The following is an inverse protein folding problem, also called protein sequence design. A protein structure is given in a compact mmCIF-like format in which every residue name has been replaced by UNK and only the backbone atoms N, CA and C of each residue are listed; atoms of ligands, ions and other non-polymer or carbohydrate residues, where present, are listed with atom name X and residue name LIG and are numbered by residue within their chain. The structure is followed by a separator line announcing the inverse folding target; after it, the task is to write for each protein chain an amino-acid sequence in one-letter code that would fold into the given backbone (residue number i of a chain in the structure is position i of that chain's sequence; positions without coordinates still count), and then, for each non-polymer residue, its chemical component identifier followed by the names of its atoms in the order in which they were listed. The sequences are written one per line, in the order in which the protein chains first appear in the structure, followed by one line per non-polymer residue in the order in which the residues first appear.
data_IF_078171745353
#
_entry.id   IF_078171745353
#
_cell.length_a   1.000
_cell.length_b   1.000
_cell.length_c   1.000
_cell.angle_alpha   90.00
_cell.angle_beta   90.00
_cell.angle_gamma   90.00
#
_symmetry.space_group_name_H-M   'P 1'
#
loop_
_entity.id
_entity.type
_entity.pdbx_description
1 polymer ?
#
# COMPACT_ATOMS: atom_id res chain seq x y z
N UNK A 1 14.84 28.74 -5.61
CA UNK A 1 14.35 27.49 -6.44
C UNK A 1 13.40 27.04 -5.64
N UNK A 2 11.90 27.20 -5.25
CA UNK A 2 11.22 26.49 -4.69
C UNK A 2 11.24 25.21 -4.75
N UNK A 3 11.38 24.32 -4.75
CA UNK A 3 11.21 22.49 -5.16
C UNK A 3 9.63 22.66 -4.41
N UNK A 4 8.89 23.19 -4.86
CA UNK A 4 7.52 22.42 -4.96
C UNK A 4 7.53 21.20 -4.91
N UNK A 5 7.97 19.96 -4.38
CA UNK A 5 7.44 18.82 -4.37
C UNK A 5 5.78 19.07 -4.31
N UNK A 6 5.09 19.33 -5.52
CA UNK A 6 4.20 19.40 -5.32
C UNK A 6 2.94 17.93 -5.55
N UNK A 7 2.86 17.58 -4.27
CA UNK A 7 1.72 16.79 -3.99
C UNK A 7 0.70 17.28 -4.78
N UNK A 8 0.79 16.98 -6.51
CA UNK A 8 -0.04 17.12 -7.36
C UNK A 8 -1.13 16.46 -7.32
N UNK A 9 -2.71 16.45 -6.54
CA UNK A 9 -3.66 16.30 -6.07
C UNK A 9 -3.70 14.67 -6.07
N UNK A 10 -3.32 14.32 -4.95
CA UNK A 10 -3.82 12.98 -4.13
C UNK A 10 -4.66 12.58 -5.15
N UNK A 11 -4.66 11.38 -5.87
CA UNK A 11 -5.33 10.93 -6.44
C UNK A 11 -6.44 10.19 -5.99
N UNK A 12 -7.37 10.62 -4.83
CA UNK A 12 -8.27 10.28 -4.08
C UNK A 12 -9.03 9.06 -4.35
N UNK A 13 -10.26 9.91 -5.24
CA UNK A 13 -11.22 9.36 -6.15
C UNK A 13 -10.81 8.07 -7.28
N UNK A 14 -9.35 7.81 -7.39
CA UNK A 14 -8.82 6.74 -8.20
C UNK A 14 -8.55 5.81 -7.03
N UNK A 15 -7.83 6.08 -6.02
CA UNK A 15 -7.53 5.60 -5.05
C UNK A 15 -9.08 4.63 -4.35
N UNK A 16 -10.06 5.66 -4.19
CA UNK A 16 -11.74 4.82 -3.95
C UNK A 16 -11.73 4.04 -4.62
N UNK A 17 -11.91 4.22 -6.40
CA UNK A 17 -12.16 3.05 -7.42
C UNK A 17 -11.47 2.24 -7.47
N UNK A 18 -9.77 1.90 -7.08
CA UNK A 18 -9.64 0.81 -6.60
C UNK A 18 -9.80 -0.12 -5.31
N UNK A 19 -9.84 0.93 -4.52
CA UNK A 19 -10.48 0.27 -3.43
C UNK A 19 -11.79 -0.78 -3.70
N UNK A 20 -12.79 -0.07 -4.20
CA UNK A 20 -14.07 -0.25 -5.00
C UNK A 20 -13.59 -1.34 -5.16
N UNK A 21 -12.93 -1.38 -6.76
CA UNK A 21 -12.64 -2.85 -7.66
C UNK A 21 -12.18 -4.17 -6.68
N UNK A 22 -10.92 -3.99 -6.04
CA UNK A 22 -10.57 -5.15 -5.32
C UNK A 22 -11.22 -5.98 -4.21
N UNK A 23 -12.21 -4.86 -3.47
CA UNK A 23 -13.39 -5.02 -2.80
C UNK A 23 -14.53 -6.14 -3.73
N UNK A 24 -14.58 -6.13 -4.47
CA UNK A 24 -15.67 -6.71 -5.59
C UNK A 24 -15.30 -8.34 -6.18
N UNK A 25 -13.90 -7.63 -6.62
CA UNK A 25 -13.06 -8.97 -6.69
C UNK A 25 -13.01 -10.21 -5.71
N UNK A 26 -12.11 -9.30 -4.43
CA UNK A 26 -11.40 -10.65 -3.58
C UNK A 26 -13.23 -11.05 -3.04
N UNK A 27 -14.09 -10.52 -2.61
CA UNK A 27 -15.66 -10.75 -1.92
C UNK A 27 -16.29 -11.78 -3.25
N UNK A 28 -15.93 -12.13 -4.50
CA UNK A 28 -16.64 -13.10 -5.33
C UNK A 28 -16.46 -14.21 -5.02
N UNK A 29 -18.07 -14.68 -4.93
CA UNK A 29 -17.80 -16.18 -4.87
C UNK A 29 -16.92 -16.99 -4.88
N UNK A 30 -16.50 -17.76 -4.52
CA UNK A 30 -15.03 -18.98 -5.09
C UNK A 30 -13.94 -18.48 -5.22
N UNK A 31 -13.51 -17.26 -4.75
CA UNK A 31 -12.29 -16.71 -4.86
C UNK A 31 -11.58 -17.78 -3.97
N UNK A 32 -11.88 -17.63 -2.99
CA UNK A 32 -10.94 -17.74 -1.75
C UNK A 32 -10.71 -19.57 -1.58
N UNK A 33 -11.72 -19.95 -2.29
CA UNK A 33 -11.65 -21.54 -2.26
C UNK A 33 -9.97 -21.82 -3.28
N UNK A 34 -9.91 -20.71 -4.71
CA UNK A 34 -8.73 -21.17 -5.31
C UNK A 34 -7.84 -19.91 -5.17
N UNK A 35 -6.75 -21.10 -4.21
CA UNK A 35 -5.92 -20.18 -3.09
C UNK A 35 -4.79 -19.29 -4.31
N UNK A 36 -4.50 -20.22 -5.79
CA UNK A 36 -3.22 -19.52 -6.64
C UNK A 36 -4.36 -17.93 -6.95
N UNK A 37 -5.62 -17.93 -7.94
CA UNK A 37 -6.13 -16.72 -7.74
C UNK A 37 -6.35 -15.86 -6.96
N UNK A 38 -6.64 -16.03 -5.42
CA UNK A 38 -6.58 -15.45 -4.44
C UNK A 38 -5.37 -14.51 -4.65
N UNK A 39 -4.13 -15.09 -3.83
CA UNK A 39 -3.14 -14.51 -3.73
C UNK A 39 -2.35 -14.11 -5.07
N UNK A 40 -2.79 -14.36 -6.60
CA UNK A 40 -2.64 -13.49 -7.58
C UNK A 40 -3.49 -11.81 -7.31
N UNK A 41 -4.61 -11.77 -6.91
CA UNK A 41 -5.45 -10.60 -7.08
C UNK A 41 -4.82 -9.85 -5.40
N UNK A 42 -4.20 -10.49 -4.79
CA UNK A 42 -3.81 -9.78 -3.41
C UNK A 42 -2.41 -9.44 -3.46
N UNK A 43 -1.87 -9.77 -4.62
CA UNK A 43 -0.28 -9.43 -5.16
C UNK A 43 -0.60 -8.14 -6.08
N UNK A 44 -1.46 -7.92 -7.05
CA UNK A 44 -2.34 -6.88 -7.78
C UNK A 44 -2.35 -6.05 -6.92
N UNK A 45 -3.70 -6.23 -5.91
CA UNK A 45 -3.86 -5.31 -4.95
C UNK A 45 -2.82 -4.06 -4.70
N UNK A 46 -1.82 -5.03 -3.85
CA UNK A 46 -0.80 -4.32 -3.20
C UNK A 46 0.26 -3.60 -4.41
N UNK A 47 0.39 -3.96 -5.35
CA UNK A 47 1.44 -3.01 -6.90
C UNK A 47 0.29 -1.97 -7.34
N UNK A 48 -0.63 -2.12 -7.73
CA UNK A 48 -1.58 -1.14 -7.94
C UNK A 48 -1.68 -0.13 -6.91
N UNK A 49 -1.65 -0.33 -5.87
CA UNK A 49 -1.50 0.62 -4.71
C UNK A 49 -0.62 1.66 -4.76
N UNK A 50 0.79 0.74 -4.86
CA UNK A 50 2.01 1.09 -4.62
C UNK A 50 2.40 1.69 -6.05
N UNK A 51 1.47 1.66 -6.94
CA UNK A 51 1.77 2.72 -8.54
C UNK A 51 1.02 3.78 -8.38
N UNK A 52 -0.15 4.07 -7.61
CA UNK A 52 -0.87 5.01 -7.69
C UNK A 52 -0.53 5.92 -6.64
N UNK A 53 0.28 5.77 -5.52
CA UNK A 53 0.41 6.72 -4.74
C UNK A 53 2.01 7.24 -4.86
N UNK A 54 2.20 8.81 -5.10
CA UNK A 54 3.01 9.32 -5.78
C UNK A 54 4.71 8.75 -4.69
N UNK A 55 5.15 7.91 -5.10
CA UNK A 55 6.51 7.62 -4.20
C UNK A 55 7.51 7.81 -5.61
N UNK A 56 8.61 8.08 -5.03
CA UNK A 56 9.76 8.07 -5.95
C UNK A 56 9.79 6.93 -6.77
N UNK A 57 10.06 7.34 -8.51
CA UNK A 57 10.08 6.19 -9.04
C UNK A 57 10.94 4.90 -9.04
N UNK A 58 12.45 5.60 -8.21
CA UNK A 58 13.39 4.84 -8.47
C UNK A 58 12.74 3.72 -7.01
N UNK A 59 12.48 4.38 -5.63
CA UNK A 59 11.79 3.42 -4.53
C UNK A 59 10.55 2.40 -5.01
N UNK A 60 10.11 3.24 -5.91
CA UNK A 60 8.42 2.55 -6.10
C UNK A 60 8.72 0.95 -6.89
N UNK A 61 9.69 1.44 -7.80
CA UNK A 61 10.42 0.76 -9.30
C UNK A 61 11.24 -0.78 -8.05
N UNK A 62 12.09 0.03 -7.15
CA UNK A 62 12.52 -1.33 -6.50
C UNK A 62 11.55 -1.78 -5.59
N UNK A 63 10.45 -1.50 -4.91
CA UNK A 63 8.93 -2.13 -4.41
C UNK A 63 8.75 -2.85 -5.05
N UNK A 64 8.13 -2.53 -6.46
CA UNK A 64 7.53 -3.64 -7.50
C UNK A 64 7.95 -4.53 -7.60
N UNK A 65 9.71 -4.13 -8.39
CA UNK A 65 10.59 -5.45 -8.47
C UNK A 65 10.68 -6.83 -7.21
N UNK A 66 11.22 -5.60 -6.06
CA UNK A 66 11.10 -6.86 -5.06
C UNK A 66 9.83 -7.44 -4.56
N UNK A 67 8.69 -7.22 -4.52
CA UNK A 67 7.49 -7.77 -4.20
C UNK A 67 7.39 -9.01 -5.71
N UNK A 68 6.92 -8.99 -6.25
CA UNK A 68 7.15 -9.66 -7.50
C UNK A 68 7.95 -10.52 -7.35
N UNK A 69 9.46 -10.88 -7.58
CA UNK A 69 10.28 -11.55 -7.56
C UNK A 69 10.51 -12.20 -6.07
N UNK A 70 9.72 -11.87 -4.76
CA UNK A 70 9.95 -12.21 -3.64
C UNK A 70 8.45 -13.32 -3.22
N UNK A 71 7.66 -12.76 -3.94
CA UNK A 71 6.13 -13.76 -3.79
C UNK A 71 6.06 -14.82 -4.21
N UNK A 72 5.44 -15.46 -3.33
CA UNK A 72 5.04 -17.25 -3.33
C UNK A 72 4.05 -17.14 -3.75
N UNK A 73 3.95 -17.53 -5.04
CA UNK A 73 2.92 -18.36 -5.78
C UNK A 73 2.18 -19.54 -5.34
N UNK A 74 3.05 -20.33 -4.95
CA UNK A 74 2.78 -21.45 -4.34
C UNK A 74 3.48 -21.51 -2.43
N UNK A 75 2.43 -21.78 -1.78
CA UNK A 75 2.54 -21.97 -0.05
C UNK A 75 1.78 -23.14 0.09
N UNK A 76 2.40 -24.03 1.39
CA UNK A 76 1.51 -24.87 2.15
C UNK A 76 -0.02 -24.57 2.20
N UNK A 77 -0.38 -25.54 1.72
CA UNK A 77 -1.93 -25.59 1.71
C UNK A 77 -2.61 -25.17 3.13
N UNK A 78 -3.83 -23.85 3.07
CA UNK A 78 -3.95 -23.30 4.20
C UNK A 78 -5.40 -23.62 3.98
N UNK A 79 -6.15 -23.99 5.66
CA UNK A 79 -7.15 -24.45 5.73
C UNK A 79 -8.29 -23.17 4.97
N UNK A 80 -9.91 -23.60 4.72
CA UNK A 80 -10.41 -22.88 4.23
C UNK A 80 -10.54 -21.53 5.26
N UNK A 81 -10.69 -22.06 6.95
CA UNK A 81 -10.78 -21.18 8.10
C UNK A 81 -9.81 -19.80 8.19
N UNK A 82 -8.18 -20.47 7.49
CA UNK A 82 -7.29 -19.49 7.56
C UNK A 82 -7.10 -18.23 6.37
N UNK A 83 -7.83 -18.83 5.20
CA UNK A 83 -8.19 -17.69 4.16
C UNK A 83 -9.43 -16.62 4.51
N UNK A 84 -10.14 -17.21 5.14
CA UNK A 84 -11.28 -16.34 5.21
C UNK A 84 -10.43 -15.63 6.60
N UNK A 85 -9.77 -16.06 7.55
CA UNK A 85 -9.34 -15.11 8.11
C UNK A 85 -8.18 -14.25 7.16
N UNK A 86 -7.61 -14.69 6.85
CA UNK A 86 -6.56 -14.02 5.83
C UNK A 86 -7.79 -12.66 4.60
N UNK A 87 -8.53 -13.00 4.27
CA UNK A 87 -9.80 -12.06 3.60
C UNK A 87 -9.99 -11.15 4.35
N UNK A 88 -10.55 -11.68 5.41
CA UNK A 88 -10.68 -10.40 6.44
C UNK A 88 -9.50 -9.18 6.67
N UNK A 89 -8.47 -9.90 6.95
CA UNK A 89 -7.33 -8.99 7.24
C UNK A 89 -6.81 -7.64 5.48
N UNK A 90 -7.60 -8.54 4.35
CA UNK A 90 -7.36 -8.21 3.35
C UNK A 90 -8.82 -6.79 3.17
N UNK A 91 -9.72 -7.14 3.91
CA UNK A 91 -11.07 -6.17 3.58
C UNK A 91 -10.93 -5.07 4.58
N UNK A 92 -10.15 -5.49 5.80
CA UNK A 92 -9.71 -4.22 6.26
C UNK A 92 -9.19 -3.62 6.10
N UNK A 93 -7.73 -4.21 5.10
CA UNK A 93 -6.70 -2.89 5.23
C UNK A 93 -7.31 -1.84 3.49
N UNK A 94 -8.29 -2.71 2.96
CA UNK A 94 -9.09 -2.41 2.11
C UNK A 94 -9.98 -0.97 2.60
N UNK A 95 -10.53 -1.19 3.67
CA UNK A 95 -11.26 -0.02 4.57
C UNK A 95 -10.74 0.90 5.15
N UNK A 96 -9.25 0.83 5.60
CA UNK A 96 -8.87 1.58 6.38
C UNK A 96 -8.09 2.64 4.86
N UNK A 97 -7.67 1.95 3.99
CA UNK A 97 -7.35 2.79 3.13
C UNK A 97 -8.16 3.82 2.13
N UNK A 98 -9.81 3.16 2.39
CA UNK A 98 -10.47 3.93 1.78
C UNK A 98 -11.30 5.27 2.76
N UNK A 99 -10.93 4.65 4.33
CA UNK A 99 -11.06 6.23 5.13
C UNK A 99 -10.06 6.79 5.12
N UNK A 100 -8.87 6.45 4.71
CA UNK A 100 -7.76 7.77 4.54
C UNK A 100 -8.17 8.44 3.21
N UNK A 101 -8.29 7.73 2.09
CA UNK A 101 -8.85 8.80 0.87
C UNK A 101 -9.87 9.53 0.93
N UNK A 102 -10.98 9.30 1.74
CA UNK A 102 -12.28 10.25 1.90
C UNK A 102 -11.79 11.39 3.00
N UNK A 103 -10.29 11.42 3.93
CA UNK A 103 -10.42 12.29 4.81
C UNK A 103 -9.56 13.19 4.00
N UNK A 104 -8.89 12.87 2.99
CA UNK A 104 -7.73 13.74 1.66
C UNK A 104 -9.04 14.55 1.08
N UNK A 105 -10.10 13.51 0.31
CA UNK A 105 -10.84 14.25 -0.84
C UNK A 105 -12.14 15.18 0.01
N UNK A 106 -12.10 15.32 1.15
CA UNK A 106 -13.67 16.29 1.82
C UNK A 106 -12.63 17.20 2.51
N UNK A 107 -10.92 17.15 2.66
CA UNK A 107 -10.92 18.70 3.23
C UNK A 107 -10.63 18.31 4.31
N UNK A 108 -11.38 17.28 5.34
CA UNK A 108 -11.46 17.36 6.90
C UNK A 108 -10.06 17.44 7.66
N UNK A 109 -9.00 18.13 6.79
CA UNK A 109 -7.71 18.62 7.46
C UNK A 109 -6.85 17.56 9.13
N UNK A 110 -7.47 16.19 8.98
CA UNK A 110 -6.84 15.31 9.80
C UNK A 110 -5.51 14.95 9.32
N UNK A 111 -5.39 14.36 8.09
CA UNK A 111 -4.24 13.79 7.46
C UNK A 111 -3.86 15.00 6.50
N UNK A 112 -2.74 14.82 5.82
CA UNK A 112 -1.85 15.64 4.65
C UNK A 112 -1.52 14.55 3.85
N UNK A 113 -1.34 15.16 2.46
CA UNK A 113 -0.49 13.99 1.71
C UNK A 113 0.50 13.29 1.75
N UNK A 114 1.03 13.29 2.11
CA UNK A 114 2.65 12.83 3.15
C UNK A 114 1.68 11.61 4.22
N UNK A 115 1.33 11.84 4.50
CA UNK A 115 0.42 11.30 5.97
C UNK A 115 -0.24 10.00 5.59
N UNK A 116 -0.99 10.06 4.47
CA UNK A 116 -1.88 9.57 3.54
C UNK A 116 -0.69 8.34 2.72
N UNK A 117 -0.19 8.74 2.41
CA UNK A 117 0.81 8.09 1.32
C UNK A 117 1.50 7.20 2.45
N UNK A 118 2.05 7.51 3.62
CA UNK A 118 2.33 6.31 5.35
C UNK A 118 1.22 5.58 5.50
N UNK A 119 0.18 6.01 6.06
CA UNK A 119 -1.15 4.70 5.99
C UNK A 119 -1.15 3.77 4.68
N UNK A 120 -1.41 4.22 3.85
CA UNK A 120 -1.71 3.41 2.70
C UNK A 120 -0.69 2.24 2.27
N UNK A 121 0.70 2.85 2.96
CA UNK A 121 1.67 1.80 2.90
C UNK A 121 1.78 0.59 4.14
N UNK A 122 1.19 1.64 5.13
CA UNK A 122 1.36 0.95 6.32
C UNK A 122 0.23 -0.05 6.86
N UNK A 123 -1.01 0.64 5.59
CA UNK A 123 -2.30 -1.18 5.47
C UNK A 123 -1.93 -1.70 4.83
N UNK A 124 -1.00 -2.01 3.63
CA UNK A 124 -1.19 -3.19 2.81
C UNK A 124 -0.99 -4.61 3.41
N UNK A 125 -1.86 -5.23 3.29
CA UNK A 125 -2.31 -6.33 3.57
C UNK A 125 -1.28 -7.39 3.70
N UNK A 126 0.11 -7.38 4.15
CA UNK A 126 1.14 -8.17 3.63
C UNK A 126 1.52 -8.97 4.99
N UNK A 127 1.44 -10.52 4.69
CA UNK A 127 1.90 -11.37 5.88
C UNK A 127 2.68 -12.01 5.45
N UNK A 128 3.87 -12.20 6.26
CA UNK A 128 5.60 -12.65 6.03
C UNK A 128 5.23 -14.22 5.58
N UNK A 129 4.48 -14.87 5.26
CA UNK A 129 4.05 -16.09 4.36
C UNK A 129 3.61 -15.96 3.29
N UNK A 130 3.28 -14.28 2.42
CA UNK A 130 3.49 -14.05 1.06
C UNK A 130 4.85 -14.38 0.65
N UNK A 131 5.84 -14.05 1.48
CA UNK A 131 6.95 -13.71 0.58
C UNK A 131 7.97 -15.16 1.00
N UNK A 132 9.27 -15.24 -0.03
CA UNK A 132 10.20 -16.35 0.60
C UNK A 132 10.56 -15.49 1.56
N UNK A 133 10.93 -16.49 2.79
CA UNK A 133 11.82 -16.40 3.87
C UNK A 133 13.29 -15.20 3.92
N UNK A 134 14.04 -15.39 3.03
CA UNK A 134 15.24 -14.73 2.42
C UNK A 134 15.15 -13.29 2.14
N UNK A 135 13.80 -12.93 1.69
CA UNK A 135 13.19 -12.03 0.85
C UNK A 135 12.65 -10.80 1.55
N UNK A 136 11.82 -11.28 2.71
CA UNK A 136 11.47 -10.56 3.68
C UNK A 136 12.10 -9.46 4.25
N UNK A 137 13.70 -9.21 4.66
CA UNK A 137 13.98 -8.39 5.32
C UNK A 137 14.59 -7.43 4.10
N UNK A 138 14.56 -7.41 3.07
CA UNK A 138 14.61 -6.47 1.88
C UNK A 138 13.38 -5.92 1.45
N UNK A 139 12.30 -6.27 1.68
CA UNK A 139 10.97 -5.96 1.22
C UNK A 139 10.74 -5.23 2.66
N UNK A 140 11.31 -5.00 3.92
CA UNK A 140 10.63 -4.22 5.28
C UNK A 140 11.53 -3.28 5.14
N UNK A 141 12.89 -3.55 4.66
CA UNK A 141 13.89 -2.84 4.23
C UNK A 141 13.16 -1.28 3.64
N UNK A 142 12.88 -1.76 2.57
CA UNK A 142 12.48 -1.08 1.34
C UNK A 142 10.98 -0.17 1.43
N UNK A 143 10.19 -0.73 2.13
CA UNK A 143 8.85 -0.16 3.10
C UNK A 143 9.84 0.73 3.82
N UNK A 144 10.70 0.62 4.78
CA UNK A 144 11.21 1.31 5.63
C UNK A 144 11.60 3.18 4.83
N UNK A 145 12.50 2.48 4.25
CA UNK A 145 13.24 3.42 3.14
C UNK A 145 11.98 4.75 2.38
N UNK A 146 10.99 4.33 2.12
CA UNK A 146 9.60 4.91 1.47
C UNK A 146 8.99 5.67 2.79
N UNK A 147 8.71 5.04 3.98
CA UNK A 147 8.60 5.91 5.36
C UNK A 147 9.39 6.95 5.21
N UNK A 148 10.46 6.60 5.67
CA UNK A 148 11.83 7.36 5.76
C UNK A 148 11.84 8.88 4.59
N UNK A 149 11.81 8.36 3.46
CA UNK A 149 12.03 9.95 2.48
C UNK A 149 10.53 10.77 3.07
N UNK A 150 9.50 9.79 3.53
CA UNK A 150 8.54 10.72 3.67
C UNK A 150 8.58 11.62 4.90
N UNK A 151 8.82 10.85 5.89
CA UNK A 151 9.38 11.66 7.18
C UNK A 151 9.82 12.82 6.70
N UNK A 152 11.41 12.77 6.49
CA UNK A 152 12.15 13.73 5.80
C UNK A 152 11.66 14.77 4.99
N UNK A 153 10.37 14.99 4.23
CA UNK A 153 9.97 15.66 3.65
C UNK A 153 8.77 16.85 4.45
N UNK A 154 8.33 16.02 5.12
CA UNK A 154 7.16 16.39 6.48
C UNK A 154 8.32 17.55 7.43
N UNK A 155 9.39 16.82 8.06
CA UNK A 155 10.35 17.59 8.85
C UNK A 155 10.74 18.88 8.38
N UNK A 156 11.42 19.06 6.92
CA UNK A 156 11.72 20.07 6.32
C UNK A 156 10.78 21.27 6.23
N UNK A 157 9.54 20.72 5.76
CA UNK A 157 8.40 21.53 5.73
C UNK A 157 8.00 22.15 7.24
N UNK A 158 8.09 21.45 7.74
CA UNK A 158 8.15 22.34 9.69
C UNK A 158 9.14 22.98 10.00
N UNK A 159 9.96 23.27 9.36
CA UNK A 159 11.46 24.07 9.70
C UNK A 159 11.12 25.36 8.68
N UNK A 160 10.17 26.32 9.39
CA UNK A 160 10.41 27.64 8.80
C UNK A 160 12.41 28.16 8.55
N UNK A 161 12.11 28.62 7.41
CA UNK A 161 13.38 29.57 7.04
C UNK A 161 13.61 30.53 7.93
N UNK A 162 14.83 29.95 9.05
CA UNK A 162 15.25 31.50 9.59
C UNK A 162 16.43 32.08 8.73
N UNK A 163 15.77 32.39 7.71
CA UNK A 163 17.28 33.17 7.04
C UNK A 163 17.43 34.56 8.34
N UNK A 164 18.40 34.62 8.49
CA UNK A 164 19.50 35.60 9.36
C UNK A 164 19.07 36.80 8.33
#
# INVERSE_FOLDING_TARGET
MSSDIGLNGIKSDEILGLAEYYEAVLTRKGLITRESEFRSTKLGFILEFIRIIEIPEHLSAGLITTFIEAWRLQIPERTLRQRVDELGTVLNSINSIRVAANLIKNGNGSINGVQFIIEVIKDLPLIPSDLRSRDIPRIYDLLGQVRDYFCLITEKEAQPNFSL
#
